data_IF_752994679770
#
_entry.id   IF_752994679770
#
_cell.length_a   1.000
_cell.length_b   1.000
_cell.length_c   1.000
_cell.angle_alpha   90.00
_cell.angle_beta   90.00
_cell.angle_gamma   90.00
#
_symmetry.space_group_name_H-M   'P 1'
#
loop_
_entity.id
_entity.type
_entity.pdbx_description
1 polymer ?
#
# COMPACT_ATOMS: atom_id res chain seq x y z
N UNK A 1 -2.47 10.60 -9.32
CA UNK A 1 -2.83 9.81 -7.93
C UNK A 1 -4.61 9.79 -8.12
N UNK A 2 -5.42 9.24 -8.20
CA UNK A 2 -6.70 9.20 -7.74
C UNK A 2 -6.77 8.70 -6.27
N UNK A 3 -7.79 8.89 -5.75
CA UNK A 3 -8.14 8.95 -3.74
C UNK A 3 -9.67 8.63 -3.80
N UNK A 4 -10.02 8.13 -3.97
CA UNK A 4 -11.49 7.26 -3.42
C UNK A 4 -11.37 7.86 -1.95
N UNK A 5 -12.34 9.04 -0.89
CA UNK A 5 -12.05 9.45 0.05
C UNK A 5 -14.13 9.23 0.67
N UNK A 6 -13.82 8.37 1.69
CA UNK A 6 -14.83 7.85 2.64
C UNK A 6 -14.65 8.83 4.12
N UNK A 7 -15.77 9.75 4.61
CA UNK A 7 -15.63 10.49 5.67
C UNK A 7 -16.84 11.19 5.76
N UNK A 8 -16.74 12.17 6.79
CA UNK A 8 -17.55 12.81 7.66
C UNK A 8 -17.44 15.05 6.92
N UNK A 9 -18.30 15.25 6.56
CA UNK A 9 -18.43 16.77 6.46
C UNK A 9 -18.29 17.49 7.47
N UNK A 10 -17.57 17.87 8.25
CA UNK A 10 -17.22 18.38 9.81
C UNK A 10 -17.45 19.89 9.73
N UNK A 11 -17.67 20.95 10.22
CA UNK A 11 -17.44 22.38 10.39
C UNK A 11 -16.55 22.66 11.15
N UNK A 12 -15.81 23.42 10.73
CA UNK A 12 -14.53 24.13 11.78
C UNK A 12 -14.33 25.72 11.65
N UNK A 13 -13.55 26.59 12.34
CA UNK A 13 -13.46 27.68 12.29
C UNK A 13 -12.87 28.18 11.22
N UNK A 14 -12.43 27.31 10.31
CA UNK A 14 -11.89 27.22 8.92
C UNK A 14 -12.74 27.17 7.61
N UNK A 15 -13.85 26.75 8.42
CA UNK A 15 -14.87 26.28 7.12
C UNK A 15 -15.71 24.92 7.39
N UNK A 16 -16.24 24.95 6.14
CA UNK A 16 -16.40 22.87 6.43
C UNK A 16 -15.06 21.94 5.70
N UNK A 17 -14.43 20.94 6.63
CA UNK A 17 -13.47 20.03 5.88
C UNK A 17 -14.18 18.74 5.91
N UNK A 18 -13.69 17.72 5.04
CA UNK A 18 -13.67 16.33 5.28
C UNK A 18 -12.84 15.94 6.10
N UNK A 19 -13.34 14.96 7.11
CA UNK A 19 -13.03 14.12 7.98
C UNK A 19 -12.64 12.86 7.54
N UNK A 20 -11.93 12.99 6.68
CA UNK A 20 -11.60 11.66 6.03
C UNK A 20 -11.33 9.98 7.09
N UNK A 21 -12.13 9.21 6.81
CA UNK A 21 -12.27 8.05 7.88
C UNK A 21 -11.81 7.12 7.00
N UNK A 22 -12.23 6.75 5.45
CA UNK A 22 -11.12 5.64 5.04
C UNK A 22 -10.95 6.59 3.43
N UNK A 23 -9.75 5.92 2.74
CA UNK A 23 -9.26 6.56 1.77
C UNK A 23 -8.73 4.90 0.73
N UNK A 24 -8.74 5.07 -0.49
CA UNK A 24 -8.35 4.23 -1.24
C UNK A 24 -7.63 4.84 -2.46
N UNK A 25 -6.56 4.19 -2.84
CA UNK A 25 -5.95 4.86 -4.01
C UNK A 25 -6.48 3.91 -5.25
N UNK A 26 -7.59 4.86 -6.00
CA UNK A 26 -8.13 4.12 -7.39
C UNK A 26 -6.76 3.52 -8.37
N UNK A 27 -7.07 2.48 -8.71
CA UNK A 27 -5.73 2.01 -9.66
C UNK A 27 -6.27 2.45 -11.14
N UNK A 28 -6.10 3.67 -11.84
CA UNK A 28 -6.27 4.30 -12.67
C UNK A 28 -6.88 3.34 -13.85
N UNK A 29 -7.89 3.01 -14.35
CA UNK A 29 -7.66 2.32 -15.64
C UNK A 29 -8.21 3.12 -16.62
N UNK A 30 -7.93 4.42 -16.69
CA UNK A 30 -7.65 5.11 -17.63
C UNK A 30 -5.97 5.55 -18.35
N UNK A 31 -6.65 6.21 -19.87
CA UNK A 31 -5.31 5.85 -20.00
C UNK A 31 -4.17 7.05 -19.49
N UNK A 32 -4.67 8.43 -19.19
CA UNK A 32 -3.90 9.43 -18.55
C UNK A 32 -3.46 9.02 -17.02
N UNK A 33 -4.62 8.31 -16.62
CA UNK A 33 -4.08 7.42 -14.92
C UNK A 33 -3.52 6.76 -15.24
N UNK A 34 -3.24 6.01 -15.97
CA UNK A 34 -2.23 4.96 -15.79
C UNK A 34 -0.60 5.41 -16.42
N UNK A 35 -0.56 6.91 -17.09
CA UNK A 35 0.45 7.51 -17.55
C UNK A 35 0.82 8.52 -16.43
N UNK A 36 -0.06 8.71 -15.41
CA UNK A 36 0.09 9.58 -14.42
C UNK A 36 1.20 8.75 -12.78
N UNK A 37 0.70 7.70 -12.73
CA UNK A 37 0.57 6.66 -11.97
C UNK A 37 1.93 6.00 -12.16
N UNK A 38 2.26 5.45 -13.61
CA UNK A 38 3.84 4.77 -13.89
C UNK A 38 4.33 5.76 -14.17
N UNK A 39 4.52 7.53 -14.53
CA UNK A 39 5.20 8.74 -15.13
C UNK A 39 5.66 9.18 -13.27
N UNK A 40 4.58 8.64 -12.56
CA UNK A 40 4.95 9.26 -10.28
C UNK A 40 6.96 9.10 -10.49
N UNK A 41 6.89 8.61 -10.72
CA UNK A 41 8.54 7.99 -10.02
C UNK A 41 8.64 6.94 -8.77
N UNK A 42 6.95 6.36 -8.72
CA UNK A 42 6.88 5.37 -7.72
C UNK A 42 7.80 3.91 -8.09
N UNK A 43 7.58 3.54 -9.69
CA UNK A 43 8.04 2.60 -10.42
C UNK A 43 9.62 2.80 -10.58
N UNK A 44 10.70 2.03 -9.83
CA UNK A 44 12.20 2.44 -10.75
C UNK A 44 12.36 2.00 -11.67
N UNK A 45 12.98 2.55 -12.36
CA UNK A 45 12.93 2.43 -14.27
C UNK A 45 12.43 2.62 -14.71
N UNK A 46 10.73 3.53 -14.63
CA UNK A 46 9.90 3.79 -15.77
C UNK A 46 9.53 5.35 -15.42
N UNK A 47 10.39 5.89 -16.09
CA UNK A 47 10.30 7.52 -16.31
C UNK A 47 9.09 8.07 -17.32
N UNK A 48 8.61 9.30 -17.37
CA UNK A 48 7.41 9.91 -18.07
C UNK A 48 7.23 9.17 -19.54
N UNK A 49 8.34 9.26 -20.18
CA UNK A 49 8.62 8.61 -21.33
C UNK A 49 8.24 7.02 -21.47
N UNK A 50 9.24 6.33 -20.64
CA UNK A 50 8.79 4.87 -21.05
C UNK A 50 7.71 4.67 -19.91
N UNK A 51 6.36 5.53 -19.41
CA UNK A 51 5.23 5.16 -18.93
C UNK A 51 4.39 5.52 -20.03
N UNK A 52 4.35 6.46 -20.89
CA UNK A 52 4.16 6.99 -22.20
C UNK A 52 4.03 5.41 -23.59
N UNK A 53 5.24 5.16 -23.47
CA UNK A 53 5.67 4.01 -24.56
C UNK A 53 4.79 2.99 -23.97
N UNK A 54 4.92 2.45 -22.81
CA UNK A 54 4.11 1.39 -21.98
C UNK A 54 2.75 1.40 -22.52
N UNK A 55 1.94 2.52 -21.59
CA UNK A 55 0.54 3.19 -22.12
C UNK A 55 0.46 2.91 -23.59
N UNK A 56 0.65 3.21 -24.81
CA UNK A 56 0.98 3.42 -25.85
C UNK A 56 0.70 1.87 -26.13
N UNK A 57 1.51 1.08 -26.14
CA UNK A 57 1.41 -0.17 -26.46
C UNK A 57 0.76 -1.26 -25.99
N UNK A 58 0.47 -1.30 -24.66
CA UNK A 58 -0.30 -1.96 -23.62
C UNK A 58 -1.98 -1.42 -23.06
N UNK A 59 -2.29 0.17 -23.56
CA UNK A 59 -3.82 0.75 -23.07
C UNK A 59 -3.91 0.05 -21.92
N UNK A 60 -5.01 -0.33 -21.43
CA UNK A 60 -5.99 -0.82 -19.96
C UNK A 60 -5.10 -2.39 -19.54
N UNK A 61 -4.49 -2.86 -20.64
CA UNK A 61 -3.76 -3.89 -20.16
C UNK A 61 -2.15 -4.16 -19.20
N UNK A 62 -2.41 -2.30 -19.55
CA UNK A 62 -0.85 -2.02 -18.99
C UNK A 62 -0.66 -3.27 -17.60
N UNK A 63 -1.49 -3.13 -16.34
CA UNK A 63 -1.43 -3.38 -15.26
C UNK A 63 -1.15 -4.92 -15.20
N UNK A 64 -2.32 -5.32 -16.04
CA UNK A 64 -2.40 -6.65 -16.20
C UNK A 64 -1.00 -7.46 -16.70
N UNK A 65 -0.17 -6.78 -17.36
CA UNK A 65 1.26 -7.09 -17.92
C UNK A 65 2.21 -6.94 -17.17
N UNK A 66 2.16 -6.36 -15.79
CA UNK A 66 3.00 -5.79 -14.44
C UNK A 66 2.65 -6.89 -13.76
N UNK A 67 1.46 -7.37 -14.19
CA UNK A 67 1.48 -8.46 -12.77
C UNK A 67 1.51 -9.85 -13.15
N UNK A 68 1.16 -9.91 -14.07
CA UNK A 68 1.51 -11.73 -14.54
C UNK A 68 2.26 -11.66 -15.86
N UNK A 69 2.75 -10.96 -16.47
CA UNK A 69 3.48 -11.39 -17.87
C UNK A 69 4.53 -10.34 -17.83
N UNK A 70 5.28 -9.39 -17.32
CA UNK A 70 6.19 -8.53 -17.08
C UNK A 70 7.00 -8.37 -18.07
N UNK A 71 7.82 -9.79 -18.44
CA UNK A 71 8.75 -9.67 -19.43
C UNK A 71 7.74 -9.30 -21.12
N UNK A 72 6.92 -9.33 -21.38
CA UNK A 72 6.50 -8.06 -22.28
C UNK A 72 7.03 -6.68 -22.36
N UNK A 73 7.26 -5.71 -21.16
CA UNK A 73 8.17 -4.93 -21.14
C UNK A 73 9.39 -4.85 -22.01
N UNK A 74 10.22 -6.14 -22.17
CA UNK A 74 11.27 -5.94 -23.58
C UNK A 74 11.03 -5.67 -24.77
N UNK A 75 9.96 -5.35 -24.71
CA UNK A 75 9.54 -4.86 -26.19
C UNK A 75 9.73 -3.33 -26.19
N UNK A 76 9.04 -2.34 -25.10
CA UNK A 76 9.19 -0.99 -24.95
C UNK A 76 10.91 -0.95 -25.54
N UNK A 77 10.93 0.30 -26.32
CA UNK A 77 12.24 0.60 -26.39
C UNK A 77 13.19 1.64 -24.82
N UNK A 78 14.15 0.45 -24.67
CA UNK A 78 15.11 1.12 -23.26
C UNK A 78 14.44 0.85 -21.89
N UNK A 79 13.75 -0.74 -22.12
CA UNK A 79 13.97 -1.34 -21.18
C UNK A 79 14.81 -2.47 -21.65
N UNK A 80 15.53 -2.74 -20.74
CA UNK A 80 15.85 -4.10 -20.98
C UNK A 80 15.85 -5.18 -19.49
N UNK A 81 17.14 -6.13 -19.53
CA UNK A 81 16.68 -6.61 -18.60
C UNK A 81 16.86 -6.89 -17.03
N UNK A 82 17.90 -6.30 -17.06
CA UNK A 82 18.20 -5.14 -15.97
C UNK A 82 17.02 -4.59 -15.24
N UNK A 83 16.72 -3.41 -15.91
CA UNK A 83 15.59 -2.78 -15.80
C UNK A 83 14.13 -3.49 -15.69
N UNK A 84 14.13 -4.29 -16.46
CA UNK A 84 12.85 -5.24 -15.86
C UNK A 84 12.91 -5.69 -14.90
N UNK A 85 14.27 -5.96 -14.42
CA UNK A 85 14.05 -6.65 -12.78
C UNK A 85 13.78 -5.47 -11.79
N UNK A 86 14.40 -4.09 -12.04
CA UNK A 86 14.26 -3.14 -11.18
C UNK A 86 12.75 -2.48 -11.00
N UNK A 87 12.18 -2.49 -12.35
CA UNK A 87 10.59 -2.72 -12.30
C UNK A 87 10.07 -3.69 -11.12
N UNK A 88 10.15 -5.27 -11.71
CA UNK A 88 9.47 -5.83 -10.99
C UNK A 88 9.67 -5.54 -9.82
N UNK A 89 10.58 -5.73 -8.93
CA UNK A 89 11.00 -5.47 -7.49
C UNK A 89 10.10 -4.50 -7.41
N UNK A 90 10.57 -3.37 -7.56
CA UNK A 90 9.61 -1.85 -7.36
C UNK A 90 7.97 -1.82 -7.49
N UNK A 91 7.39 -2.65 -8.45
CA UNK A 91 6.12 -2.41 -8.68
C UNK A 91 5.56 -3.25 -7.75
N UNK A 92 6.33 -4.65 -6.91
CA UNK A 92 6.29 -5.42 -6.50
C UNK A 92 5.75 -4.47 -4.98
N UNK A 93 6.92 -4.10 -4.32
CA UNK A 93 7.13 -3.03 -3.34
C UNK A 93 5.73 -1.81 -3.59
N UNK A 94 5.10 -1.18 -4.46
CA UNK A 94 4.54 -0.42 -4.50
C UNK A 94 3.31 -1.10 -4.08
N UNK A 95 2.66 -2.07 -4.96
CA UNK A 95 1.35 -3.04 -4.64
C UNK A 95 1.37 -3.35 -3.42
N UNK A 96 2.59 -3.96 -2.54
CA UNK A 96 2.27 -4.21 -1.26
C UNK A 96 2.40 -2.97 -0.23
N UNK A 97 2.75 -2.07 -0.84
CA UNK A 97 2.20 -0.79 0.15
C UNK A 97 0.73 -0.30 0.07
N UNK A 98 0.44 -0.51 -0.67
CA UNK A 98 -1.23 0.18 -1.54
C UNK A 98 -2.14 -1.06 -1.04
N UNK A 99 -2.18 -1.76 -0.60
CA UNK A 99 -2.65 -2.95 -0.12
C UNK A 99 -2.30 -2.87 1.20
N UNK A 100 -1.30 -2.54 2.30
CA UNK A 100 -1.34 -2.30 3.50
C UNK A 100 -1.90 -0.99 3.61
N UNK A 101 -1.63 0.16 3.17
CA UNK A 101 -2.21 0.94 3.90
C UNK A 101 -3.94 1.13 3.46
N UNK A 102 -4.19 0.20 2.30
CA UNK A 102 -5.56 -0.26 1.93
C UNK A 102 -6.41 -0.43 3.42
N UNK A 103 -5.35 -1.74 3.93
CA UNK A 103 -6.33 -2.39 4.64
C UNK A 103 -5.95 -1.70 6.15
N UNK A 104 -4.95 -0.40 6.34
CA UNK A 104 -4.62 0.27 7.59
C UNK A 104 -5.36 1.50 7.61
N UNK A 105 -5.65 2.38 6.52
CA UNK A 105 -6.46 3.42 6.49
C UNK A 105 -7.40 3.89 7.46
N UNK A 106 -8.42 2.63 7.69
CA UNK A 106 -9.19 3.31 9.01
C UNK A 106 -8.56 3.30 10.45
N UNK A 107 -7.47 2.95 10.65
CA UNK A 107 -6.41 3.32 12.12
C UNK A 107 -5.89 4.69 12.23
N UNK A 108 -6.01 5.46 10.95
CA UNK A 108 -5.27 6.63 11.02
C UNK A 108 -3.63 6.08 10.70
N UNK A 109 -3.01 5.02 9.85
CA UNK A 109 -2.37 4.82 10.13
C UNK A 109 -1.28 6.16 8.66
N UNK A 110 0.04 6.66 9.12
CA UNK A 110 1.03 7.29 7.98
C UNK A 110 1.02 6.13 6.84
N UNK A 111 1.83 6.63 5.78
CA UNK A 111 2.48 6.22 4.36
C UNK A 111 3.82 5.98 5.14
N UNK A 112 4.10 6.79 5.83
CA UNK A 112 5.81 6.44 6.99
C UNK A 112 5.62 5.44 7.83
N UNK A 113 4.59 5.10 7.92
CA UNK A 113 4.32 3.92 9.07
C UNK A 113 4.09 2.90 8.22
N UNK A 114 3.51 2.55 7.31
CA UNK A 114 3.06 1.51 6.29
C UNK A 114 4.12 0.98 5.54
N UNK A 115 5.43 1.73 5.84
CA UNK A 115 6.66 1.64 5.10
C UNK A 115 7.78 0.78 6.22
N UNK A 116 7.75 1.95 7.32
CA UNK A 116 8.42 0.72 8.57
C UNK A 116 7.82 -0.52 8.97
N UNK A 117 6.34 -0.87 8.59
CA UNK A 117 6.28 -2.04 8.44
C UNK A 117 6.41 -2.94 7.68
N UNK A 118 6.35 -2.15 5.93
CA UNK A 118 7.21 -3.48 5.19
C UNK A 118 8.69 -3.19 5.15
N UNK A 119 9.06 -2.43 5.76
CA UNK A 119 10.64 -2.55 5.67
C UNK A 119 11.08 -3.93 6.97
N UNK A 120 10.33 -3.74 8.21
CA UNK A 120 10.51 -4.74 9.27
C UNK A 120 10.14 -6.45 8.83
N UNK A 121 8.87 -6.55 8.17
CA UNK A 121 7.88 -7.82 7.84
C UNK A 121 8.38 -8.29 6.03
N UNK A 122 8.83 -7.37 5.28
CA UNK A 122 9.06 -7.86 4.00
C UNK A 122 7.28 -8.06 3.13
N UNK A 123 7.66 -8.38 2.08
CA UNK A 123 6.48 -8.66 1.18
C UNK A 123 5.51 -9.55 1.86
N UNK A 124 5.63 -10.18 2.67
CA UNK A 124 4.46 -11.21 3.86
C UNK A 124 3.98 -9.93 4.95
N UNK A 125 4.27 -8.72 4.98
CA UNK A 125 3.35 -8.10 6.19
C UNK A 125 1.92 -7.77 5.88
N UNK A 126 1.16 -7.85 4.59
CA UNK A 126 -0.07 -8.15 4.68
C UNK A 126 -0.53 -9.34 5.33
N UNK A 127 -0.19 -10.51 5.18
CA UNK A 127 -1.01 -11.95 5.25
C UNK A 127 -0.25 -11.93 6.74
N UNK A 128 0.84 -11.35 7.56
CA UNK A 128 1.19 -11.16 8.91
C UNK A 128 0.27 -10.67 9.34
N UNK A 129 -0.09 -9.35 9.32
CA UNK A 129 -1.35 -8.49 9.48
C UNK A 129 -2.53 -8.87 9.76
N UNK A 130 -3.28 -10.02 8.51
CA UNK A 130 -3.99 -11.09 8.73
C UNK A 130 -4.45 -12.32 9.71
N UNK A 131 -2.86 -12.66 9.77
CA UNK A 131 -3.15 -13.71 10.78
C UNK A 131 -2.44 -13.13 12.31
N UNK A 132 -1.37 -12.69 12.33
CA UNK A 132 -0.73 -12.51 13.58
C UNK A 132 -0.55 -10.55 13.89
N UNK A 133 -1.53 -9.72 13.99
CA UNK A 133 -1.33 -8.75 13.74
C UNK A 133 -0.69 -8.01 15.18
N UNK A 134 -0.40 -8.69 16.42
CA UNK A 134 -0.15 -8.68 17.29
C UNK A 134 1.62 -8.64 17.29
N UNK A 135 2.26 -8.96 15.94
CA UNK A 135 3.48 -9.20 15.87
C UNK A 135 3.59 -7.89 15.27
N UNK A 136 3.16 -6.56 14.81
CA UNK A 136 3.29 -5.45 14.94
C UNK A 136 4.36 -4.83 16.59
N UNK A 137 3.72 -5.26 17.26
CA UNK A 137 4.30 -4.57 18.48
C UNK A 137 5.83 -4.58 18.78
N UNK A 138 6.49 -5.71 17.95
CA UNK A 138 7.58 -5.39 17.33
C UNK A 138 8.17 -4.20 16.76
N UNK A 139 7.68 -3.38 16.02
CA UNK A 139 8.01 -2.14 15.47
C UNK A 139 7.64 -0.95 16.47
N UNK A 140 8.72 -0.30 16.51
CA UNK A 140 8.89 1.12 16.89
C UNK A 140 7.72 1.87 17.14
N UNK A 141 7.08 2.59 17.76
CA UNK A 141 5.81 3.34 17.81
C UNK A 141 4.60 2.38 17.69
N UNK A 142 4.39 0.66 17.67
CA UNK A 142 3.58 -0.02 17.96
C UNK A 142 3.28 -0.61 19.09
N UNK A 143 2.88 0.37 20.42
CA UNK A 143 2.54 -0.33 21.70
C UNK A 143 1.10 -1.47 21.44
N UNK A 144 1.23 -2.21 22.31
CA UNK A 144 0.18 -2.75 22.51
C UNK A 144 -1.25 -2.42 22.23
N UNK A 145 -1.58 -1.22 22.58
CA UNK A 145 -2.80 -0.54 23.35
C UNK A 145 -2.75 -0.28 21.38
N UNK A 146 -2.11 0.04 20.83
CA UNK A 146 -2.35 0.51 19.31
C UNK A 146 -2.95 -0.18 18.72
N UNK A 147 -2.12 -1.56 18.78
CA UNK A 147 -1.94 -2.95 17.75
C UNK A 147 -3.90 -3.39 18.39
N UNK A 148 -4.15 -3.76 19.62
CA UNK A 148 -5.16 -3.94 19.79
C UNK A 148 -6.76 -3.44 19.68
N UNK A 149 -6.14 -1.88 20.02
CA UNK A 149 -7.07 -0.68 18.59
C UNK A 149 -7.40 -1.31 17.22
N UNK A 150 -6.18 -1.99 16.73
CA UNK A 150 -6.78 -2.05 15.37
C UNK A 150 -7.51 -3.37 15.23
N UNK A 151 -6.72 -4.49 16.07
CA UNK A 151 -7.43 -5.91 15.65
C UNK A 151 -9.00 -5.41 16.39
N UNK A 152 -9.64 -5.15 17.69
CA UNK A 152 -10.92 -4.72 17.95
C UNK A 152 -12.09 -4.43 16.37
N UNK A 153 -11.29 -3.13 15.37
CA UNK A 153 -11.95 -3.40 14.41
C UNK A 153 -12.09 -3.61 13.14
N UNK A 154 -10.91 -4.45 13.33
CA UNK A 154 -10.82 -5.35 12.20
C UNK A 154 -11.26 -7.01 12.37
N UNK A 155 -10.93 -7.41 13.40
CA UNK A 155 -11.51 -8.58 13.67
C UNK A 155 -11.46 -9.49 14.81
N UNK A 156 -13.08 -9.65 15.57
CA UNK A 156 -13.56 -9.58 17.03
C UNK A 156 -12.66 -10.66 17.47
N UNK A 157 -11.11 -11.16 17.36
CA UNK A 157 -10.77 -12.22 17.98
C UNK A 157 -9.80 -11.69 19.80
N UNK A 158 -11.06 -11.12 20.66
CA UNK A 158 -10.77 -10.69 21.81
C UNK A 158 -10.37 -11.58 22.77
N UNK A 159 -10.06 -13.39 22.23
CA UNK A 159 -9.35 -14.24 23.33
C UNK A 159 -8.52 -14.85 22.58
N UNK A 160 -7.74 -14.25 21.66
CA UNK A 160 -6.82 -14.91 20.82
C UNK A 160 -5.36 -15.24 21.95
N UNK A 161 -4.75 -15.95 21.76
CA UNK A 161 -3.67 -16.65 22.38
C UNK A 161 -2.50 -15.48 22.09
N UNK A 162 -2.74 -14.93 20.87
CA UNK A 162 -1.76 -13.81 20.43
C UNK A 162 -1.87 -12.56 21.47
N UNK A 163 -3.11 -12.68 21.65
CA UNK A 163 -3.77 -10.79 22.38
C UNK A 163 -3.12 -11.43 23.68
N UNK A 164 -3.50 -12.01 24.77
CA UNK A 164 -2.83 -12.24 25.72
C UNK A 164 -1.33 -12.14 25.49
N UNK A 165 -0.44 -12.68 24.88
CA UNK A 165 0.83 -13.19 24.81
C UNK A 165 1.71 -11.70 24.23
N UNK A 166 1.00 -10.33 23.38
CA UNK A 166 1.20 -9.16 23.37
C UNK A 166 0.47 -8.70 24.53
N UNK A 167 -0.09 -8.77 25.25
CA UNK A 167 -0.76 -8.26 26.77
C UNK A 167 0.24 -7.82 27.92
N UNK A 168 0.44 -9.41 27.76
CA UNK A 168 2.24 -10.05 28.87
C UNK A 168 3.13 -9.57 28.70
N UNK A 169 3.70 -9.12 27.17
CA UNK A 169 5.22 -8.61 26.92
C UNK A 169 5.11 -7.12 27.00
N UNK A 170 3.49 -6.41 27.32
CA UNK A 170 3.30 -5.11 27.32
C UNK A 170 4.13 -4.48 28.92
N UNK A 171 3.33 -5.60 29.56
CA UNK A 171 2.97 -4.95 31.16
C UNK A 171 4.63 -5.75 31.49
N UNK A 172 5.27 -6.75 31.07
CA UNK A 172 6.49 -6.49 31.62
C UNK A 172 7.69 -5.25 31.27
#
# INVERSE_FOLDING_TARGET
>A
VELEVDGERVESKYGYQLQVEQWQEIVPQTADGLLAYLGSGLIKGIGPKTAEDIVATFGPDTLNILDNEPEKLLQIRGITEGELKDIEESYAESRVLRNLMSLLGPFKITPATALKIYQHFGPACVDILKKCPYDLCQISGFGFKRVDGIVRKTDNRLHSAERIKGAVLYTL
#
